data_IF_885382953204
#
_entry.id   IF_885382953204
#
_cell.length_a   1.000
_cell.length_b   1.000
_cell.length_c   1.000
_cell.angle_alpha   90.00
_cell.angle_beta   90.00
_cell.angle_gamma   90.00
#
_symmetry.space_group_name_H-M   'P 1'
#
loop_
_entity.id
_entity.type
_entity.pdbx_description
1 polymer ?
#
# COMPACT_ATOMS: atom_id res chain seq x y z
N UNK A 1 -0.81 -16.59 -16.85
CA UNK A 1 0.50 -16.05 -16.01
C UNK A 1 0.97 -14.58 -16.43
N UNK A 2 0.55 -13.94 -17.38
CA UNK A 2 0.38 -12.52 -17.77
C UNK A 2 -0.50 -11.67 -17.28
N UNK A 3 -2.21 -11.82 -17.26
CA UNK A 3 -2.98 -11.36 -16.07
C UNK A 3 -2.16 -10.81 -14.90
N UNK A 4 -1.97 -12.08 -14.00
CA UNK A 4 -1.68 -11.98 -12.60
C UNK A 4 -0.26 -10.98 -12.23
N UNK A 5 0.92 -10.49 -13.29
CA UNK A 5 1.72 -10.23 -13.43
C UNK A 5 1.06 -8.20 -13.13
N UNK A 6 0.36 -8.02 -14.00
CA UNK A 6 0.28 -7.14 -15.12
C UNK A 6 -1.20 -6.02 -14.08
N UNK A 7 -1.72 -7.39 -13.17
CA UNK A 7 -3.02 -6.21 -12.87
C UNK A 7 -2.32 -5.90 -11.18
N UNK A 8 -3.48 -4.41 -11.50
CA UNK A 8 -3.40 -3.84 -9.98
C UNK A 8 -4.58 -3.27 -9.43
N UNK A 9 -4.35 -3.81 -8.28
CA UNK A 9 -5.35 -3.57 -7.32
C UNK A 9 -6.68 -2.98 -7.40
N UNK A 10 -6.31 -2.22 -7.58
CA UNK A 10 -8.21 -1.59 -7.90
C UNK A 10 -8.51 -0.93 -9.73
N UNK A 11 -8.29 -2.69 -10.72
CA UNK A 11 -8.53 -2.19 -11.43
C UNK A 11 -10.15 -2.90 -11.67
N UNK A 12 -10.35 -3.94 -10.66
CA UNK A 12 -12.05 -4.35 -10.23
C UNK A 12 -12.39 -3.96 -9.31
N UNK A 13 -14.01 -3.79 -9.41
CA UNK A 13 -15.07 -3.23 -8.17
C UNK A 13 -14.39 -4.11 -7.00
N UNK A 14 -14.90 -3.29 -5.96
CA UNK A 14 -14.75 -4.29 -4.39
C UNK A 14 -15.44 -5.43 -4.36
N UNK A 15 -15.48 -6.29 -4.05
CA UNK A 15 -15.83 -7.74 -4.18
C UNK A 15 -15.47 -8.94 -5.03
N UNK A 16 -14.82 -8.00 -6.16
CA UNK A 16 -14.92 -9.04 -7.36
C UNK A 16 -13.26 -9.74 -7.18
N UNK A 17 -12.83 -10.23 -8.21
CA UNK A 17 -11.43 -10.89 -8.21
C UNK A 17 -10.74 -11.09 -6.76
N UNK A 18 -10.96 -11.43 -6.19
CA UNK A 18 -10.44 -11.72 -5.14
C UNK A 18 -8.93 -12.23 -4.68
N UNK A 19 -9.04 -13.35 -5.63
CA UNK A 19 -7.76 -14.01 -5.54
C UNK A 19 -6.99 -13.01 -6.76
N UNK A 20 -6.91 -12.79 -7.39
CA UNK A 20 -6.04 -11.30 -8.46
C UNK A 20 -5.40 -10.18 -7.51
N UNK A 21 -6.31 -9.88 -6.56
CA UNK A 21 -6.30 -8.68 -5.55
C UNK A 21 -5.59 -8.95 -4.50
N UNK A 22 -5.96 -10.43 -4.28
CA UNK A 22 -4.95 -10.97 -2.92
C UNK A 22 -3.86 -11.00 -3.49
N UNK A 23 -3.52 -11.53 -4.74
CA UNK A 23 -1.48 -11.24 -5.44
C UNK A 23 -0.93 -10.19 -5.66
N UNK A 24 -1.87 -9.29 -6.40
CA UNK A 24 -1.74 -8.01 -6.47
C UNK A 24 -0.86 -7.49 -5.19
N UNK A 25 -2.01 -7.16 -4.48
CA UNK A 25 -1.28 -6.30 -2.86
C UNK A 25 0.04 -7.68 -2.51
N UNK A 26 -0.19 -8.76 -2.42
CA UNK A 26 0.58 -9.85 -1.97
C UNK A 26 1.94 -9.11 -2.56
N UNK A 27 2.44 -8.80 -3.54
CA UNK A 27 3.60 -8.19 -4.94
C UNK A 27 3.69 -7.05 -3.86
N UNK A 28 3.37 -5.70 -3.52
CA UNK A 28 3.50 -5.13 -2.95
C UNK A 28 4.39 -5.05 -1.15
N UNK A 29 3.28 -6.13 -0.39
CA UNK A 29 3.81 -7.22 0.64
C UNK A 29 5.28 -7.50 0.85
N UNK A 30 5.44 -8.51 -0.31
CA UNK A 30 6.48 -9.18 -0.97
C UNK A 30 7.31 -7.97 -0.79
N UNK A 31 7.51 -7.33 -1.67
CA UNK A 31 8.25 -6.19 -1.79
C UNK A 31 8.89 -5.27 -0.64
N UNK A 32 7.68 -4.95 0.41
CA UNK A 32 8.27 -4.22 1.45
C UNK A 32 8.73 -5.27 2.17
N UNK A 33 8.73 -6.81 2.36
CA UNK A 33 9.39 -7.77 3.22
C UNK A 33 10.35 -7.73 2.74
N UNK A 34 10.95 -7.66 1.38
CA UNK A 34 12.46 -8.14 1.10
C UNK A 34 12.79 -6.58 1.36
N UNK A 35 12.29 -5.23 1.18
CA UNK A 35 13.31 -4.28 1.87
C UNK A 35 13.40 -4.21 3.36
N UNK A 36 12.46 -4.66 4.47
CA UNK A 36 12.23 -4.97 6.13
C UNK A 36 13.67 -5.89 6.12
N UNK A 37 13.63 -7.31 5.23
CA UNK A 37 14.75 -8.53 6.03
C UNK A 37 16.15 -7.35 4.89
N UNK A 38 16.26 -6.89 4.27
CA UNK A 38 17.55 -6.08 3.84
C UNK A 38 17.90 -5.09 4.79
N UNK A 39 16.93 -4.41 5.49
CA UNK A 39 17.35 -3.26 6.08
C UNK A 39 17.98 -4.25 7.07
N UNK A 40 17.19 -5.50 7.92
CA UNK A 40 17.14 -6.57 9.56
C UNK A 40 18.84 -7.21 9.34
N UNK A 41 18.62 -7.82 7.60
CA UNK A 41 20.23 -8.29 7.59
C UNK A 41 21.76 -7.67 7.60
N UNK A 42 21.41 -6.43 7.41
CA UNK A 42 22.44 -5.69 7.05
C UNK A 42 22.66 -4.53 8.39
N UNK A 43 21.97 -4.60 8.86
CA UNK A 43 22.27 -3.07 9.90
C UNK A 43 22.18 -4.29 11.76
N UNK A 44 21.08 -5.12 11.63
CA UNK A 44 20.98 -5.83 13.23
C UNK A 44 21.49 -7.40 13.21
N UNK A 45 20.49 -8.28 11.92
CA UNK A 45 21.11 -10.10 12.44
C UNK A 45 21.85 -10.66 12.24
N UNK A 46 22.93 -9.93 10.59
CA UNK A 46 24.01 -10.06 10.30
C UNK A 46 23.97 -11.69 9.86
N UNK A 47 23.29 -12.40 9.69
CA UNK A 47 23.20 -13.88 9.50
C UNK A 47 24.22 -14.40 8.95
N UNK A 48 24.85 -15.46 9.16
CA UNK A 48 26.27 -16.25 8.25
C UNK A 48 25.18 -17.32 7.99
N UNK A 49 25.75 -17.10 6.32
CA UNK A 49 25.94 -17.99 5.26
C UNK A 49 24.26 -17.88 4.60
N UNK A 50 24.52 -18.34 3.49
CA UNK A 50 22.96 -18.35 2.18
C UNK A 50 21.77 -18.50 3.15
N UNK A 51 21.45 -19.87 3.87
CA UNK A 51 19.90 -20.46 3.86
C UNK A 51 19.84 -19.60 5.75
N UNK A 52 20.53 -19.20 6.29
CA UNK A 52 20.39 -18.29 7.65
C UNK A 52 19.74 -16.76 7.12
N UNK A 53 20.05 -16.20 6.05
CA UNK A 53 20.42 -15.37 5.29
C UNK A 53 18.63 -15.42 4.31
N UNK A 54 18.30 -16.29 3.70
CA UNK A 54 17.28 -17.01 3.19
C UNK A 54 15.92 -16.83 4.25
N UNK A 55 15.88 -17.81 5.21
CA UNK A 55 15.15 -17.55 6.29
C UNK A 55 14.41 -16.27 7.36
N UNK A 56 15.71 -15.70 6.80
CA UNK A 56 15.30 -14.52 7.65
C UNK A 56 14.72 -13.27 6.88
N UNK A 57 14.67 -13.52 5.33
CA UNK A 57 13.95 -13.60 4.37
C UNK A 57 12.85 -13.32 4.29
N UNK A 58 12.35 -14.90 4.65
CA UNK A 58 11.35 -15.61 5.03
C UNK A 58 10.05 -15.37 6.03
N UNK A 59 11.42 -14.78 7.23
CA UNK A 59 10.79 -14.70 8.30
C UNK A 59 9.91 -13.46 8.48
N UNK A 60 10.07 -12.48 7.22
CA UNK A 60 9.49 -11.15 7.10
C UNK A 60 8.85 -10.78 5.92
N UNK A 61 8.81 -11.66 5.11
CA UNK A 61 8.09 -11.62 3.86
C UNK A 61 6.92 -12.23 3.62
N UNK A 62 6.96 -13.88 4.98
CA UNK A 62 6.04 -14.44 4.89
C UNK A 62 4.38 -13.93 5.34
N UNK A 63 5.53 -13.57 6.74
CA UNK A 63 3.88 -12.96 7.61
C UNK A 63 3.06 -11.47 7.10
N UNK A 64 4.02 -10.68 6.30
CA UNK A 64 3.38 -9.33 5.52
C UNK A 64 2.73 -9.75 4.28
N UNK A 65 3.16 -11.00 3.75
CA UNK A 65 2.31 -11.19 2.55
C UNK A 65 0.85 -11.98 3.32
N UNK A 66 0.82 -12.78 4.35
CA UNK A 66 -0.03 -13.37 4.99
C UNK A 66 -0.92 -11.89 5.39
N UNK A 67 -0.62 -11.01 6.25
CA UNK A 67 -1.29 -9.73 6.52
C UNK A 67 -2.03 -9.31 5.27
N UNK A 68 -1.35 -9.07 4.05
CA UNK A 68 -1.86 -8.36 2.71
C UNK A 68 -3.10 -9.43 2.60
N UNK A 69 -2.76 -10.79 2.19
CA UNK A 69 -4.15 -11.89 1.71
C UNK A 69 -4.97 -11.74 3.08
N UNK A 70 -4.78 -11.71 4.12
CA UNK A 70 -5.81 -11.84 5.40
C UNK A 70 -7.08 -10.21 5.09
N UNK A 71 -6.14 -9.06 5.18
CA UNK A 71 -6.53 -7.91 4.92
C UNK A 71 -7.47 -7.73 3.43
N UNK A 72 -7.24 -8.48 2.14
CA UNK A 72 -8.04 -8.73 0.91
C UNK A 72 -9.19 -9.27 1.09
N UNK A 73 -9.11 -10.68 1.58
CA UNK A 73 -10.07 -11.91 1.70
C UNK A 73 -11.39 -11.46 2.44
N UNK A 74 -10.56 -10.12 3.80
CA UNK A 74 -11.50 -10.47 5.05
C UNK A 74 -12.24 -8.89 4.22
N UNK A 75 -11.96 -8.03 3.69
CA UNK A 75 -12.56 -6.86 3.24
C UNK A 75 -13.86 -7.33 1.92
N UNK A 76 -13.05 -7.84 1.20
CA UNK A 76 -14.19 -8.09 -0.07
C UNK A 76 -14.57 -9.13 0.60
N UNK A 77 -14.83 -10.15 1.07
CA UNK A 77 -15.82 -11.15 1.79
C UNK A 77 -17.06 -10.03 2.95
N UNK A 78 -16.17 -9.29 3.45
CA UNK A 78 -17.32 -8.61 4.58
C UNK A 78 -18.08 -7.88 3.25
N UNK A 79 -17.73 -7.42 2.36
CA UNK A 79 -18.27 -6.69 1.59
C UNK A 79 -19.38 -7.62 0.60
N UNK A 80 -18.95 -8.74 -0.16
CA UNK A 80 -20.03 -9.59 -0.42
C UNK A 80 -21.11 -10.20 0.72
N UNK A 81 -21.16 -10.36 1.56
CA UNK A 81 -21.80 -10.41 2.58
C UNK A 81 -22.87 -9.20 3.14
N UNK A 82 -22.34 -8.22 3.33
CA UNK A 82 -23.24 -6.98 3.52
C UNK A 82 -23.61 -6.08 2.48
N UNK A 83 -23.12 -6.55 1.01
CA UNK A 83 -23.54 -6.12 -0.39
C UNK A 83 -23.77 -4.74 -0.38
N UNK A 84 -22.51 -4.01 0.60
CA UNK A 84 -22.37 -2.32 1.03
C UNK A 84 -20.82 -2.01 0.83
N UNK A 85 -20.01 -1.08 0.03
CA UNK A 85 -18.85 -0.64 0.10
C UNK A 85 -18.57 0.43 0.73
N UNK A 86 -18.65 -0.17 2.15
CA UNK A 86 -18.42 0.94 3.10
C UNK A 86 -16.49 0.93 3.74
N UNK A 87 -16.43 1.84 4.77
CA UNK A 87 -15.32 2.48 5.44
C UNK A 87 -15.38 0.86 6.59
N UNK A 88 -15.95 0.45 6.96
CA UNK A 88 -16.17 -0.65 7.90
C UNK A 88 -15.35 -1.64 7.26
N UNK A 89 -15.54 -2.31 6.18
CA UNK A 89 -15.24 -3.81 5.70
C UNK A 89 -13.84 -3.51 5.44
N UNK A 90 -13.57 -2.42 5.27
CA UNK A 90 -11.61 -1.84 5.41
C UNK A 90 -11.45 -1.99 6.74
N UNK A 91 -11.47 -1.26 7.70
CA UNK A 91 -11.53 -1.38 9.20
C UNK A 91 -11.67 -2.97 9.76
N UNK A 92 -12.36 -4.03 9.34
CA UNK A 92 -12.38 -5.05 9.48
C UNK A 92 -11.22 -6.13 8.51
N UNK A 93 -10.65 -5.86 7.48
CA UNK A 93 -9.91 -6.12 6.61
C UNK A 93 -8.32 -5.74 7.68
N UNK A 94 -8.04 -4.74 8.08
CA UNK A 94 -6.77 -3.80 8.71
C UNK A 94 -7.30 -5.03 10.35
N UNK A 95 -8.07 -4.89 10.64
CA UNK A 95 -8.21 -5.86 11.83
C UNK A 95 -7.76 -6.98 12.04
N UNK A 96 -8.32 -7.61 10.31
CA UNK A 96 -7.63 -9.07 10.15
C UNK A 96 -6.19 -9.13 10.04
N UNK A 97 -5.42 -8.21 9.15
CA UNK A 97 -4.14 -7.87 9.58
C UNK A 97 -3.46 -7.65 10.53
N UNK A 98 -4.16 -7.00 11.59
CA UNK A 98 -3.65 -6.65 12.92
C UNK A 98 -3.75 -7.61 13.92
N UNK A 99 -4.10 -8.45 13.57
CA UNK A 99 -4.09 -10.08 14.36
C UNK A 99 -2.95 -11.06 13.85
N UNK A 100 -2.90 -11.05 12.92
CA UNK A 100 -1.90 -11.83 11.86
C UNK A 100 -0.77 -11.13 12.11
N UNK A 101 -0.23 -10.09 12.32
CA UNK A 101 0.69 -9.00 13.30
C UNK A 101 1.29 -9.43 14.25
N UNK A 102 0.07 -9.28 15.32
CA UNK A 102 0.44 -10.03 16.97
C UNK A 102 0.92 -11.24 16.89
N UNK A 103 0.21 -11.95 16.39
CA UNK A 103 0.37 -13.48 16.03
C UNK A 103 2.19 -13.85 15.68
N UNK A 104 2.38 -12.96 14.71
CA UNK A 104 3.65 -12.92 14.21
C UNK A 104 4.62 -12.34 15.53
N UNK A 105 4.56 -11.28 15.98
CA UNK A 105 4.93 -11.13 17.03
C UNK A 105 5.14 -11.88 18.45
N UNK A 106 4.01 -12.94 18.62
CA UNK A 106 4.04 -13.42 19.55
C UNK A 106 3.82 -12.79 20.74
N UNK A 107 3.05 -11.75 20.60
CA UNK A 107 2.99 -10.60 21.84
C UNK A 107 1.22 -10.21 21.98
N UNK A 108 0.67 -11.09 22.70
CA UNK A 108 -1.18 -10.73 22.70
C UNK A 108 -1.35 -8.74 22.97
N UNK A 109 -0.34 -8.40 23.95
CA UNK A 109 -0.73 -7.31 24.31
C UNK A 109 -0.97 -6.55 22.98
N UNK A 110 -0.16 -6.59 22.24
CA UNK A 110 0.03 -5.49 21.03
C UNK A 110 -1.36 -6.13 19.88
N UNK A 111 -2.33 -6.94 20.11
CA UNK A 111 -3.24 -7.26 19.32
C UNK A 111 -4.40 -6.01 19.04
N UNK A 112 -4.84 -5.46 20.10
CA UNK A 112 -6.12 -4.60 20.29
C UNK A 112 -5.30 -3.54 19.71
N UNK A 113 -4.11 -2.62 20.11
CA UNK A 113 -3.80 -1.91 19.57
C UNK A 113 -3.23 -2.19 17.41
N UNK A 114 -2.65 -3.08 17.07
CA UNK A 114 -2.60 -3.33 15.90
C UNK A 114 -3.17 -3.47 15.27
N UNK A 115 -4.98 -4.10 15.70
CA UNK A 115 -5.87 -3.88 15.19
C UNK A 115 -6.35 -2.62 14.65
N UNK A 116 -6.49 -1.57 15.62
CA UNK A 116 -7.22 -0.23 15.69
C UNK A 116 -6.01 0.22 14.65
N UNK A 117 -4.95 0.32 14.58
CA UNK A 117 -3.73 0.87 13.74
C UNK A 117 -4.03 0.61 12.26
N UNK A 118 -4.69 -0.38 12.37
CA UNK A 118 -4.13 -0.93 10.79
C UNK A 118 -5.72 -1.34 10.36
N UNK A 119 -7.06 -0.79 10.89
CA UNK A 119 -7.70 -0.65 10.49
C UNK A 119 -8.14 0.66 10.32
N UNK A 120 -7.60 1.44 11.32
CA UNK A 120 -8.13 3.32 10.93
C UNK A 120 -7.16 3.42 9.82
N UNK A 121 -5.67 2.94 9.86
CA UNK A 121 -5.21 2.80 8.50
C UNK A 121 -6.01 2.69 7.03
N UNK A 122 -6.96 1.48 6.69
CA UNK A 122 -7.71 1.03 6.16
C UNK A 122 -8.68 1.90 5.88
N UNK A 123 -9.37 2.44 6.73
CA UNK A 123 -10.49 3.79 6.67
C UNK A 123 -9.95 4.72 6.00
N UNK A 124 -8.91 5.29 6.18
CA UNK A 124 -8.40 6.45 5.75
C UNK A 124 -7.45 5.74 4.45
N UNK A 125 -7.02 4.90 3.95
CA UNK A 125 -7.35 4.42 2.55
C UNK A 125 -8.24 4.21 1.41
N UNK A 126 -9.60 4.01 2.19
CA UNK A 126 -10.87 3.51 1.58
C UNK A 126 -11.17 5.32 1.36
N UNK A 127 -10.88 6.00 2.41
CA UNK A 127 -11.36 7.80 2.04
C UNK A 127 -10.52 8.28 1.10
N UNK A 128 -9.64 8.35 0.90
CA UNK A 128 -8.31 8.84 0.46
C UNK A 128 -8.32 8.28 -1.38
N UNK A 129 -9.23 6.91 -1.56
CA UNK A 129 -9.32 6.58 -2.47
C UNK A 129 -11.12 6.97 -3.26
N UNK A 130 -11.96 6.96 -2.72
CA UNK A 130 -12.96 7.68 -2.83
C UNK A 130 -13.03 9.25 -2.81
N UNK A 131 -12.29 9.77 -1.79
CA UNK A 131 -12.25 11.53 -2.27
C UNK A 131 -10.79 11.83 -3.72
N UNK A 132 -10.19 10.81 -4.10
CA UNK A 132 -9.50 10.68 -5.04
C UNK A 132 -7.96 12.14 -4.22
N UNK A 133 -7.52 11.46 -3.06
CA UNK A 133 -6.22 12.26 -2.65
C UNK A 133 -4.90 12.04 -3.22
N UNK A 134 -4.23 13.09 -3.77
CA UNK A 134 -3.16 12.95 -4.08
C UNK A 134 -2.25 13.22 -3.21
N UNK A 135 -1.34 12.35 -2.74
CA UNK A 135 -0.65 12.15 -1.81
C UNK A 135 0.98 12.88 -2.35
N UNK A 136 1.17 12.68 -3.46
CA UNK A 136 2.38 13.50 -4.07
C UNK A 136 1.92 14.19 -5.12
N UNK A 137 1.36 15.53 -5.04
CA UNK A 137 1.19 15.89 -6.56
C UNK A 137 1.91 16.02 -7.23
N UNK A 138 1.80 16.43 -8.30
CA UNK A 138 2.71 16.63 -9.64
C UNK A 138 3.89 18.15 -9.14
N UNK A 139 5.01 18.15 -9.12
CA UNK A 139 5.13 19.18 -8.77
C UNK A 139 5.49 19.67 -10.16
N UNK A 140 5.24 20.52 -10.25
CA UNK A 140 5.83 21.27 -11.89
C UNK A 140 6.81 21.29 -12.09
N UNK A 141 6.88 20.73 -13.14
CA UNK A 141 9.11 21.09 -13.11
C UNK A 141 9.36 22.59 -13.87
N UNK A 142 9.26 23.13 -12.77
CA UNK A 142 9.74 24.62 -12.92
C UNK A 142 11.48 24.72 -12.94
N UNK A 143 11.57 24.77 -14.46
CA UNK A 143 13.24 25.47 -14.80
C UNK A 143 13.58 26.80 -14.06
N UNK A 144 12.53 27.35 -13.15
CA UNK A 144 13.10 28.16 -12.45
C UNK A 144 12.68 28.45 -10.70
N UNK A 145 13.14 29.33 -9.86
CA UNK A 145 13.70 29.44 -8.59
C UNK A 145 11.94 29.29 -8.16
N UNK A 146 12.05 28.81 -6.86
CA UNK A 146 10.48 28.31 -5.95
C UNK A 146 10.13 29.67 -6.05
N UNK A 147 10.41 31.02 -5.87
CA UNK A 147 9.31 31.89 -6.13
C UNK A 147 9.23 32.65 -7.27
N UNK A 148 9.55 31.81 -8.81
CA UNK A 148 9.07 32.05 -9.83
C UNK A 148 8.26 31.31 -10.24
N UNK A 149 7.87 29.96 -9.82
CA UNK A 149 6.60 29.03 -9.96
C UNK A 149 5.28 29.21 -9.28
N UNK A 150 5.62 30.15 -8.15
CA UNK A 150 4.07 30.55 -7.26
C UNK A 150 4.11 31.53 -8.00
N UNK A 151 4.93 32.51 -8.50
CA UNK A 151 4.41 33.73 -9.13
C UNK A 151 4.46 34.04 -10.66
N UNK A 152 3.06 33.97 -11.21
CA UNK A 152 2.88 34.17 -12.78
C UNK A 152 3.46 35.84 -13.02
N UNK A 153 4.73 36.02 -13.38
CA UNK A 153 5.70 36.77 -14.03
C UNK A 153 5.27 37.12 -15.11
N UNK A 154 4.04 36.60 -15.79
CA UNK A 154 4.50 36.81 -17.36
C UNK A 154 3.35 38.37 -17.67
N UNK A 155 3.33 38.97 -18.03
CA UNK A 155 2.22 40.10 -18.56
C UNK A 155 1.11 39.88 -19.32
N UNK A 156 1.09 38.99 -19.59
CA UNK A 156 -0.30 38.07 -20.19
C UNK A 156 -0.02 36.59 -19.76
N UNK A 157 -1.61 36.42 -19.89
CA UNK A 157 -1.79 34.96 -19.01
C UNK A 157 -1.40 33.87 -19.63
N UNK A 158 -0.46 32.72 -19.53
CA UNK A 158 0.31 31.94 -19.88
C UNK A 158 -0.98 31.10 -20.76
N UNK A 159 -1.00 30.62 -22.14
CA UNK A 159 -1.65 29.39 -22.45
C UNK A 159 -1.53 28.76 -22.62
N UNK A 160 -1.84 27.53 -21.70
CA UNK A 160 -1.70 26.20 -21.31
C UNK A 160 -1.25 25.53 -22.72
N UNK A 161 -2.18 26.09 -23.67
CA UNK A 161 -2.24 24.94 -24.95
C UNK A 161 -0.99 25.20 -25.43
N UNK A 162 0.13 26.47 -25.55
CA UNK A 162 0.88 26.31 -26.43
C UNK A 162 2.37 25.56 -25.46
N UNK A 163 2.00 25.03 -24.18
CA UNK A 163 3.08 24.61 -23.08
C UNK A 163 3.45 23.26 -24.09
N UNK A 164 4.06 23.06 -25.61
CA UNK A 164 4.07 21.74 -25.76
C UNK A 164 5.78 21.26 -26.09
N UNK A 165 6.61 21.82 -25.06
CA UNK A 165 7.83 22.11 -25.34
C UNK A 165 8.43 22.15 -23.38
N UNK A 166 7.19 21.90 -22.72
CA UNK A 166 7.38 21.33 -21.55
C UNK A 166 6.71 20.36 -20.78
N UNK A 167 7.47 19.31 -21.00
CA UNK A 167 6.82 17.76 -21.33
C UNK A 167 5.50 17.23 -20.48
N UNK A 168 5.16 16.43 -20.78
CA UNK A 168 3.48 15.27 -20.25
C UNK A 168 4.10 14.92 -18.89
#
# INVERSE_FOLDING_TARGET
MSQLLKYKYYDTPEGQDIFLKTVALGKYAALAGVAAASLDVLMFSHPKGFASTAGRFGWYVGPLVGMAAGYVVTHNAMQNIRGKNDKINYFLGGAAAGSILSAWAKAPIFAVPAMLILGVAGIVKKTSVDEKWDFFPDMPQATKTITSVRNDWTMVKDIEELKNWTTK
#
